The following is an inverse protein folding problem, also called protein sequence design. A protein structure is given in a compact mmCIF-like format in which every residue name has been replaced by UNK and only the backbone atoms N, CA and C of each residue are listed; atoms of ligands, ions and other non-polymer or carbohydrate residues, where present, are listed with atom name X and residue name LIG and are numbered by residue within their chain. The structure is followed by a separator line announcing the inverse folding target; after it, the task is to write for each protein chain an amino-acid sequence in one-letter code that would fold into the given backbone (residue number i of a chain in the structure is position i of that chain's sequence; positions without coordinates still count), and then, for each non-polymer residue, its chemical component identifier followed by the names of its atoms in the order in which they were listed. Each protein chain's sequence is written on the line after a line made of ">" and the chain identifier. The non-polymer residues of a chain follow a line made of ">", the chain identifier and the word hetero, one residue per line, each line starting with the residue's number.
data_IF_684954544217
#
_entry.id   IF_684954544217
#
_cell.length_a   1.000
_cell.length_b   1.000
_cell.length_c   1.000
_cell.angle_alpha   90.00
_cell.angle_beta   90.00
_cell.angle_gamma   90.00
#
_symmetry.space_group_name_H-M   'P 1'
#
loop_
_entity.id
_entity.type
_entity.pdbx_description
1 polymer ?
#
# COMPACT_ATOMS: atom_id res chain seq x y z
N UNK A 1 7.86 6.83 8.23
CA UNK A 1 5.85 6.30 7.62
C UNK A 1 6.09 4.94 7.43
N UNK A 2 5.28 4.10 6.89
CA UNK A 2 5.11 3.28 6.01
C UNK A 2 4.20 3.29 4.70
N UNK A 3 4.67 2.67 3.44
CA UNK A 3 3.74 2.77 2.66
C UNK A 3 3.39 1.61 2.10
N UNK A 4 2.43 1.99 1.15
CA UNK A 4 2.12 0.30 0.35
C UNK A 4 2.57 0.81 -0.97
N UNK A 5 3.50 -0.46 -1.59
CA UNK A 5 3.76 -0.15 -3.38
C UNK A 5 3.60 -1.24 -3.75
N UNK A 6 2.53 -0.57 -4.67
CA UNK A 6 1.26 -1.27 -5.16
C UNK A 6 1.81 -1.41 -6.99
N UNK A 7 1.65 -2.59 -7.39
CA UNK A 7 2.30 -2.65 -8.98
C UNK A 7 0.61 -3.44 -9.78
N UNK A 8 0.11 -2.70 -10.62
CA UNK A 8 -1.29 -3.34 -11.50
C UNK A 8 -0.66 -3.93 -12.68
N UNK A 9 -1.76 -4.82 -12.77
CA UNK A 9 -1.88 -5.48 -13.76
C UNK A 9 -1.19 -4.90 -15.15
N UNK A 10 -1.46 -3.59 -15.07
CA UNK A 10 -1.45 -2.97 -16.59
C UNK A 10 0.55 -2.82 -16.88
N UNK A 11 0.89 -2.84 -15.62
CA UNK A 11 2.13 -2.27 -15.22
C UNK A 11 3.00 -1.18 -14.60
N UNK A 12 1.52 -0.38 -14.73
CA UNK A 12 1.69 0.88 -13.58
C UNK A 12 2.12 0.66 -12.14
N UNK A 13 2.22 1.42 -11.29
CA UNK A 13 3.16 1.43 -9.95
C UNK A 13 2.71 2.86 -9.39
N UNK A 14 2.23 2.47 -8.07
CA UNK A 14 1.56 3.92 -7.03
C UNK A 14 2.32 3.22 -5.25
N UNK A 15 2.64 4.26 -5.44
CA UNK A 15 3.03 3.84 -3.53
C UNK A 15 1.76 5.02 -2.97
N UNK A 16 1.63 4.78 -1.60
CA UNK A 16 0.20 5.58 -0.89
C UNK A 16 0.94 5.43 0.77
N UNK A 17 1.35 6.54 1.36
CA UNK A 17 1.38 6.10 2.79
C UNK A 17 0.39 5.25 3.72
N UNK A 18 0.57 4.25 4.72
CA UNK A 18 -0.46 3.30 5.18
C UNK A 18 -0.57 3.71 6.37
N UNK A 19 0.79 3.95 7.03
CA UNK A 19 0.52 4.22 8.77
C UNK A 19 2.00 4.53 9.31
N UNK A 20 2.44 5.02 10.47
CA UNK A 20 3.42 5.89 10.97
C UNK A 20 4.11 4.45 11.46
N UNK A 21 3.30 3.52 11.88
CA UNK A 21 4.48 2.31 12.40
C UNK A 21 4.28 1.29 11.85
N UNK A 22 4.69 0.34 11.59
CA UNK A 22 4.90 -1.16 11.30
C UNK A 22 3.63 -2.30 11.82
N UNK A 23 3.46 -2.01 12.83
CA UNK A 23 2.12 -2.62 12.80
C UNK A 23 0.74 -2.17 12.59
N UNK A 24 0.51 -1.42 12.62
CA UNK A 24 -0.21 -0.39 11.87
C UNK A 24 -0.62 -0.41 10.98
N UNK A 25 0.43 -0.47 9.57
CA UNK A 25 0.43 -0.55 8.37
C UNK A 25 0.46 -2.23 7.98
N UNK A 26 0.91 -2.85 8.55
CA UNK A 26 0.49 -4.40 8.23
C UNK A 26 -0.95 -5.05 8.57
N UNK A 27 -1.44 -4.57 9.79
CA UNK A 27 -3.03 -4.89 9.74
C UNK A 27 -3.73 -3.38 9.07
N UNK A 28 -3.60 -2.43 8.41
CA UNK A 28 -4.21 -2.04 7.34
C UNK A 28 -4.03 -2.76 6.08
N UNK A 29 -3.08 -3.42 5.68
CA UNK A 29 -3.19 -4.31 4.59
C UNK A 29 -3.39 -5.46 4.52
N UNK A 30 -3.63 -6.04 5.97
CA UNK A 30 -4.40 -7.16 6.19
C UNK A 30 -6.03 -7.22 5.74
N UNK A 31 -6.62 -6.10 6.10
CA UNK A 31 -8.12 -5.92 5.97
C UNK A 31 -8.24 -5.79 4.81
N UNK A 32 -7.48 -5.03 4.08
CA UNK A 32 -7.73 -4.42 2.94
C UNK A 32 -7.40 -5.60 1.75
N UNK A 33 -6.37 -6.59 2.07
CA UNK A 33 -6.34 -7.93 1.70
C UNK A 33 -7.59 -8.73 1.77
N UNK A 34 -8.07 -8.61 2.75
CA UNK A 34 -9.42 -9.28 3.59
C UNK A 34 -10.71 -8.72 2.51
N UNK A 35 -10.99 -7.26 2.57
CA UNK A 35 -11.54 -6.92 1.75
C UNK A 35 -11.58 -7.42 -0.18
N UNK A 36 -10.14 -7.51 -0.31
CA UNK A 36 -9.86 -7.84 -1.65
C UNK A 36 -10.67 -8.97 -2.10
N UNK A 37 -10.64 -10.10 -1.10
CA UNK A 37 -10.88 -11.82 -1.09
C UNK A 37 -12.34 -11.30 -1.19
N UNK A 38 -13.34 -10.77 0.07
CA UNK A 38 -14.29 -10.82 -0.02
C UNK A 38 -15.55 -10.12 -0.58
N UNK A 39 -14.76 -8.51 -1.15
CA UNK A 39 -15.64 -7.61 -2.31
C UNK A 39 -15.41 -7.41 -3.43
N UNK A 40 -13.98 -8.00 -3.84
CA UNK A 40 -12.99 -7.49 -4.92
C UNK A 40 -12.63 -6.17 -4.84
N UNK A 41 -12.81 -5.15 -3.95
CA UNK A 41 -12.35 -4.15 -3.59
C UNK A 41 -11.92 -3.96 -2.39
N UNK A 42 -10.43 -3.23 -2.01
CA UNK A 42 -10.02 -2.91 -0.67
C UNK A 42 -9.50 -1.69 -0.78
N UNK A 43 -9.28 -1.00 0.73
CA UNK A 43 -8.78 0.41 0.44
C UNK A 43 -7.52 -0.13 1.24
N UNK A 44 -6.57 0.66 0.79
CA UNK A 44 -4.75 0.60 1.79
C UNK A 44 -4.96 1.90 2.04
N UNK A 45 -4.59 2.14 3.19
CA UNK A 45 -4.12 3.31 4.21
C UNK A 45 -5.50 4.06 3.63
N UNK A 46 -5.33 5.41 4.17
CA UNK A 46 -6.13 6.53 3.98
C UNK A 46 -6.84 6.71 2.81
N UNK A 47 -6.17 6.40 1.24
CA UNK A 47 -6.89 7.15 0.07
C UNK A 47 -6.24 6.23 -1.17
N UNK A 48 -5.75 5.12 -0.78
CA UNK A 48 -5.17 4.54 -1.58
C UNK A 48 -6.40 2.74 -2.14
N UNK A 49 -7.12 3.05 -3.07
CA UNK A 49 -8.27 1.81 -3.77
C UNK A 49 -8.01 1.21 -4.70
N UNK A 50 -7.96 -0.21 -4.14
CA UNK A 50 -7.24 -1.15 -4.91
C UNK A 50 -8.52 -2.15 -5.41
N UNK A 51 -8.31 -2.94 -7.15
CA UNK A 51 -9.38 -3.88 -7.07
C UNK A 51 -8.68 -5.13 -7.27
N UNK A 52 -9.28 -6.20 -7.13
CA UNK A 52 -8.63 -7.44 -7.01
C UNK A 52 -8.08 -7.92 -8.46
N UNK A 53 -9.32 -7.68 -9.57
CA UNK A 53 -8.71 -7.68 -11.15
C UNK A 53 -7.24 -6.73 -11.46
N UNK A 54 -7.10 -5.65 -10.68
CA UNK A 54 -6.29 -4.59 -11.42
C UNK A 54 -4.84 -4.68 -10.47
N UNK A 55 -5.30 -5.60 -9.47
CA UNK A 55 -3.97 -5.49 -8.13
C UNK A 55 -3.01 -7.01 -8.73
N UNK A 56 -2.14 -6.78 -9.22
CA UNK A 56 -0.92 -7.70 -9.61
C UNK A 56 -0.03 -8.14 -8.05
N UNK A 57 0.49 -7.01 -7.33
CA UNK A 57 1.47 -7.42 -6.31
C UNK A 57 1.33 -6.24 -5.45
N UNK A 58 1.56 -6.35 -4.18
CA UNK A 58 1.08 -5.10 -3.17
C UNK A 58 2.49 -5.77 -2.24
N UNK A 59 3.13 -4.62 -1.79
CA UNK A 59 3.80 -5.09 -0.21
C UNK A 59 4.04 -3.83 0.08
N UNK A 60 4.43 -3.82 1.62
CA UNK A 60 4.72 -3.02 2.80
C UNK A 60 6.40 -2.31 2.30
N UNK A 61 6.70 -1.05 2.44
CA UNK A 61 7.89 -0.83 2.46
C UNK A 61 8.19 0.23 3.53
N UNK A 62 8.57 0.44 4.17
CA UNK A 62 9.52 1.78 4.95
C UNK A 62 9.70 2.97 3.80
N UNK A 63 9.22 3.92 4.49
CA UNK A 63 9.93 5.56 3.94
C UNK A 63 10.83 5.92 3.75
N UNK A 64 11.54 6.19 3.86
CA UNK A 64 12.69 7.15 3.85
C UNK A 64 12.49 8.55 4.43
N UNK A 65 13.02 9.26 5.01
CA UNK A 65 12.86 10.35 5.77
C UNK A 65 13.94 10.84 4.35
N UNK A 66 13.46 12.02 3.38
CA UNK A 66 14.12 12.76 2.78
C UNK A 66 15.47 13.22 3.65
N UNK A 67 16.24 13.28 3.15
CA UNK A 67 17.67 13.78 3.60
C UNK A 67 18.58 14.67 3.06
N UNK A 68 18.31 15.09 2.29
CA UNK A 68 18.91 16.22 1.73
C UNK A 68 20.18 16.62 2.43
N UNK A 69 20.50 15.95 2.54
CA UNK A 69 20.94 16.45 2.34
C UNK A 69 22.13 16.73 1.80
N UNK A 70 22.09 16.96 1.69
CA UNK A 70 22.95 16.93 1.62
C UNK A 70 23.55 17.38 1.22
N UNK A 71 23.91 17.36 1.25
CA UNK A 71 24.63 18.09 0.68
C UNK A 71 24.73 18.24 0.92
#
# INVERSE_FOLDING_TARGET
>A
MWQAYVRFTSGSTTRADVAENEDDARKALEDAMSQLKSNGIGTVGPSLVVTKDDLEFIKLEQKQPQDQRDR
#
